data_IF_524331798518
#
_entry.id   IF_524331798518
#
_cell.length_a   1.000
_cell.length_b   1.000
_cell.length_c   1.000
_cell.angle_alpha   90.00
_cell.angle_beta   90.00
_cell.angle_gamma   90.00
#
_symmetry.space_group_name_H-M   'P 1'
#
loop_
_entity.id
_entity.type
_entity.pdbx_description
1 polymer ?
#
# COMPACT_ATOMS: atom_id res chain seq x y z
N UNK A 1 11.69 19.30 68.77
CA UNK A 1 11.48 17.65 68.81
C UNK A 1 10.83 17.51 67.36
N UNK A 2 11.48 16.94 66.42
CA UNK A 2 11.30 17.18 64.74
C UNK A 2 10.80 16.10 64.18
N UNK A 3 9.31 15.02 63.83
CA UNK A 3 9.84 14.43 62.70
C UNK A 3 8.66 14.27 62.38
N UNK A 4 8.30 15.12 61.39
CA UNK A 4 7.09 14.78 60.15
C UNK A 4 7.25 14.19 59.03
N UNK A 5 7.03 12.85 58.98
CA UNK A 5 7.40 11.91 58.20
C UNK A 5 6.90 12.23 56.76
N UNK A 6 8.32 12.14 55.80
CA UNK A 6 8.28 12.53 54.08
C UNK A 6 7.42 11.58 53.44
N UNK A 7 6.61 11.85 52.92
CA UNK A 7 5.76 10.60 52.25
C UNK A 7 6.34 11.06 50.92
N UNK A 8 7.08 10.00 50.09
CA UNK A 8 7.38 10.07 48.96
C UNK A 8 6.73 9.49 47.78
N UNK A 9 5.85 10.12 47.15
CA UNK A 9 5.09 9.81 46.47
C UNK A 9 5.74 9.82 45.07
N UNK A 10 6.02 8.38 44.89
CA UNK A 10 6.74 7.76 43.16
C UNK A 10 5.70 8.21 42.03
N UNK A 11 6.16 8.75 41.40
CA UNK A 11 5.56 9.05 40.26
C UNK A 11 6.06 8.01 39.07
N UNK A 12 5.30 7.30 39.20
CA UNK A 12 5.16 6.25 37.97
C UNK A 12 4.99 6.41 36.56
N UNK A 13 5.71 7.31 35.86
CA UNK A 13 5.51 7.45 34.21
C UNK A 13 5.51 5.99 33.30
N UNK A 14 4.33 5.76 33.22
CA UNK A 14 4.02 4.84 32.36
C UNK A 14 4.38 5.32 30.49
N UNK A 15 5.41 5.09 30.32
CA UNK A 15 5.23 5.35 28.64
C UNK A 15 4.51 4.74 27.99
N UNK A 16 3.01 4.69 27.48
CA UNK A 16 2.90 4.09 27.03
C UNK A 16 3.64 3.96 25.10
N UNK A 17 4.80 2.68 25.32
CA UNK A 17 5.09 2.60 23.55
C UNK A 17 4.44 2.45 22.93
N UNK A 18 3.57 2.97 21.86
CA UNK A 18 2.62 2.10 20.86
C UNK A 18 4.04 1.58 19.91
N UNK A 19 4.07 0.55 20.23
CA UNK A 19 5.01 -0.29 19.15
C UNK A 19 3.91 -0.59 17.62
N UNK A 20 3.93 0.35 17.12
CA UNK A 20 3.02 0.40 15.78
C UNK A 20 3.98 -0.55 15.11
N UNK A 21 4.22 -1.43 14.90
CA UNK A 21 4.58 -2.17 14.24
C UNK A 21 4.06 -2.34 13.08
N UNK A 22 4.63 -1.21 12.47
CA UNK A 22 4.71 -1.36 10.75
C UNK A 22 5.60 -2.32 10.69
N UNK A 23 4.51 -3.44 9.65
CA UNK A 23 5.12 -4.45 8.97
C UNK A 23 6.14 -3.64 7.50
N UNK A 24 6.72 -2.67 7.65
CA UNK A 24 7.15 -2.42 6.43
C UNK A 24 8.07 -3.65 5.74
N UNK A 25 7.20 -4.21 4.66
CA UNK A 25 8.73 -5.30 4.38
C UNK A 25 9.09 -4.48 3.42
N UNK A 26 10.54 -4.40 3.75
CA UNK A 26 11.77 -3.39 3.56
C UNK A 26 12.19 -3.65 2.10
N UNK A 27 11.21 -4.39 0.88
CA UNK A 27 11.51 -4.87 -0.05
C UNK A 27 10.85 -3.70 -1.04
N UNK A 28 11.80 -3.07 -1.90
CA UNK A 28 10.93 -2.21 -3.27
C UNK A 28 10.42 -2.87 -3.77
N UNK A 29 9.08 -3.04 -3.86
CA UNK A 29 8.17 -4.06 -4.44
C UNK A 29 8.23 -2.75 -6.20
N UNK A 30 8.91 -3.84 -7.05
CA UNK A 30 9.07 -3.20 -8.56
C UNK A 30 7.68 -2.87 -9.23
N UNK A 31 7.49 -2.43 -10.32
CA UNK A 31 6.80 -2.39 -11.41
C UNK A 31 6.18 -3.89 -12.12
N UNK A 32 7.77 -4.09 -12.32
CA UNK A 32 7.75 -5.79 -13.02
C UNK A 32 7.64 -7.10 -12.64
N UNK A 33 7.88 -6.38 -10.71
CA UNK A 33 7.75 -7.31 -10.32
C UNK A 33 6.41 -7.94 -9.45
N UNK A 34 5.20 -6.31 -9.26
CA UNK A 34 3.90 -6.28 -8.91
C UNK A 34 2.65 -6.75 -10.56
N UNK A 35 4.11 -6.58 -11.71
CA UNK A 35 3.31 -7.01 -12.82
C UNK A 35 3.08 -8.27 -12.90
N UNK A 36 4.25 -9.10 -12.79
CA UNK A 36 4.61 -10.49 -13.12
C UNK A 36 3.55 -11.16 -11.86
N UNK A 37 3.85 -11.01 -10.38
CA UNK A 37 2.85 -11.74 -9.20
C UNK A 37 1.35 -11.51 -9.29
N UNK A 38 0.87 -9.94 -10.10
CA UNK A 38 -0.86 -9.67 -9.84
C UNK A 38 -1.25 -10.53 -11.26
N UNK A 39 -0.22 -10.51 -12.85
CA UNK A 39 -0.92 -11.38 -13.82
C UNK A 39 -0.63 -13.03 -13.78
N UNK A 40 0.03 -13.49 -12.92
CA UNK A 40 0.09 -15.17 -12.36
C UNK A 40 -1.32 -15.53 -11.68
N UNK A 41 -1.69 -14.28 -11.32
CA UNK A 41 -2.85 -14.39 -10.09
C UNK A 41 -4.43 -13.92 -11.39
N UNK A 42 -4.24 -14.14 -12.87
CA UNK A 42 -4.87 -13.72 -13.59
C UNK A 42 -5.66 -11.87 -13.61
N UNK A 43 -4.97 -10.92 -13.11
CA UNK A 43 -4.84 -9.85 -13.52
C UNK A 43 -4.84 -9.44 -14.71
N UNK A 44 -5.49 -8.42 -15.53
CA UNK A 44 -4.69 -7.83 -17.01
C UNK A 44 -4.34 -6.79 -16.70
N UNK A 45 -5.13 -5.59 -16.08
CA UNK A 45 -5.10 -4.44 -16.52
C UNK A 45 -4.43 -3.78 -14.98
N UNK A 46 -3.47 -2.78 -15.06
CA UNK A 46 -2.40 -2.59 -14.05
C UNK A 46 -1.78 -1.18 -14.40
N UNK A 47 -1.85 -0.54 -13.25
CA UNK A 47 -1.76 0.97 -13.01
C UNK A 47 -0.95 1.41 -11.60
N UNK A 48 0.08 2.41 -11.75
CA UNK A 48 1.03 3.11 -10.85
C UNK A 48 0.18 4.23 -11.25
N UNK A 49 0.42 5.02 -9.66
CA UNK A 49 -0.27 6.53 -8.84
C UNK A 49 1.14 6.84 -8.41
N UNK A 50 1.79 8.03 -8.60
CA UNK A 50 2.63 8.96 -7.94
C UNK A 50 2.22 10.12 -7.07
N UNK A 51 2.20 10.68 -5.71
CA UNK A 51 2.07 11.51 -4.95
C UNK A 51 3.02 12.66 -5.32
N UNK A 52 2.73 13.84 -5.25
CA UNK A 52 3.69 14.99 -4.99
C UNK A 52 5.18 15.41 -4.41
N UNK A 53 5.09 14.13 -3.31
CA UNK A 53 6.13 13.59 -2.42
C UNK A 53 6.97 12.58 -2.86
N UNK A 54 6.69 11.98 -4.47
CA UNK A 54 7.44 10.91 -4.58
C UNK A 54 7.10 9.65 -4.52
N UNK A 55 5.60 9.19 -2.94
CA UNK A 55 5.25 7.86 -2.60
C UNK A 55 4.20 7.27 -4.15
N UNK A 56 5.19 6.05 -4.09
CA UNK A 56 4.46 5.42 -5.31
C UNK A 56 3.33 4.21 -4.88
N UNK A 57 2.06 4.14 -5.80
CA UNK A 57 1.85 2.92 -5.34
C UNK A 57 0.54 2.82 -6.56
N UNK A 58 0.55 0.95 -6.94
CA UNK A 58 0.14 0.07 -7.44
C UNK A 58 -0.86 -0.30 -7.56
N UNK A 59 -1.88 -0.71 -8.54
CA UNK A 59 -3.06 -1.10 -8.51
C UNK A 59 -3.02 -2.09 -9.93
N UNK A 60 -4.41 -3.23 -9.53
CA UNK A 60 -4.28 -4.16 -10.65
C UNK A 60 -5.79 -4.39 -10.43
N UNK A 61 -6.65 -4.80 -11.86
CA UNK A 61 -7.28 -5.13 -11.83
C UNK A 61 -7.28 -6.45 -13.04
N UNK A 62 -8.63 -8.10 -13.01
CA UNK A 62 -9.03 -8.43 -14.03
C UNK A 62 -10.39 -8.18 -14.76
N UNK A 63 -11.02 -6.93 -13.63
CA UNK A 63 -12.33 -6.55 -15.26
C UNK A 63 -12.08 -5.23 -16.03
N UNK A 64 -11.04 -3.94 -15.43
CA UNK A 64 -11.22 -2.78 -16.29
C UNK A 64 -9.93 -2.08 -15.95
N UNK A 65 -9.02 -1.51 -16.94
CA UNK A 65 -8.61 -0.50 -16.55
C UNK A 65 -8.86 0.55 -15.30
N UNK A 66 -9.99 0.72 -15.75
CA UNK A 66 -10.36 2.14 -14.52
C UNK A 66 -10.19 1.20 -12.71
N UNK A 67 -10.82 0.06 -12.80
CA UNK A 67 -10.75 -0.62 -11.84
C UNK A 67 -9.40 -0.41 -10.91
N UNK A 68 -8.26 -0.91 -11.87
CA UNK A 68 -6.47 -0.78 -12.09
C UNK A 68 -5.98 0.34 -11.32
N UNK A 69 -6.46 1.24 -11.72
CA UNK A 69 -5.94 3.14 -11.77
C UNK A 69 -7.01 3.61 -10.65
N UNK A 70 -8.04 3.17 -10.09
CA UNK A 70 -8.84 3.63 -9.02
C UNK A 70 -8.26 3.02 -7.76
N UNK A 71 -7.69 2.07 -7.79
CA UNK A 71 -7.29 0.79 -6.99
C UNK A 71 -5.66 1.83 -6.46
N UNK A 72 -4.76 1.82 -7.55
CA UNK A 72 -3.69 2.23 -7.68
C UNK A 72 -3.84 4.00 -6.45
N UNK A 73 -4.74 4.97 -7.18
CA UNK A 73 -4.82 6.23 -6.39
C UNK A 73 -5.17 6.14 -5.41
N UNK A 74 -6.23 5.28 -4.77
CA UNK A 74 -6.61 5.31 -3.51
C UNK A 74 -5.64 5.20 -2.84
N UNK A 75 -4.82 3.59 -2.97
CA UNK A 75 -3.77 3.72 -1.68
C UNK A 75 -3.00 4.51 -1.90
N UNK A 76 -2.17 4.84 -2.92
CA UNK A 76 -0.87 5.92 -2.64
C UNK A 76 -2.09 7.11 -2.41
N UNK A 77 -3.72 7.70 -2.35
CA UNK A 77 -3.51 8.59 -1.09
C UNK A 77 -4.10 8.30 0.21
N UNK A 78 -4.03 7.14 0.46
CA UNK A 78 -4.80 6.80 1.79
C UNK A 78 -3.10 6.80 2.26
N UNK A 79 -1.94 6.49 1.81
CA UNK A 79 -0.40 6.08 2.38
C UNK A 79 0.16 7.31 2.67
N UNK A 80 0.06 8.84 1.27
CA UNK A 80 0.63 9.49 1.27
C UNK A 80 -0.56 11.01 1.78
N UNK A 81 -1.83 10.63 1.89
CA UNK A 81 -2.34 12.03 2.36
C UNK A 81 -2.52 12.71 1.58
N UNK A 82 -2.33 12.33 0.14
CA UNK A 82 -2.11 13.72 -0.96
C UNK A 82 -3.00 13.22 -2.30
N UNK A 83 -3.41 13.76 -3.09
CA UNK A 83 -4.23 13.38 -4.41
C UNK A 83 -2.94 12.93 -5.46
N UNK A 84 -2.65 11.81 -5.82
CA UNK A 84 -2.24 11.51 -6.24
C UNK A 84 -2.92 10.69 -7.53
N UNK A 85 -1.52 11.30 -8.73
CA UNK A 85 -1.85 11.24 -10.66
C UNK A 85 -1.22 9.60 -10.71
N UNK A 86 -1.98 9.42 -12.17
CA UNK A 86 -2.03 7.70 -12.51
C UNK A 86 -0.55 8.02 -13.43
N UNK A 87 0.62 7.27 -13.09
CA UNK A 87 1.95 7.72 -14.15
C UNK A 87 2.30 6.70 -15.15
N UNK A 88 1.80 5.52 -14.70
CA UNK A 88 1.78 4.58 -16.10
C UNK A 88 1.00 3.67 -15.79
N UNK A 89 -0.01 2.84 -17.15
CA UNK A 89 -0.70 1.97 -17.00
C UNK A 89 -0.18 0.77 -18.23
N UNK A 90 -0.83 -0.55 -18.11
CA UNK A 90 -0.01 -1.73 -19.00
C UNK A 90 -1.72 -2.73 -18.82
N UNK A 91 -2.05 -3.17 -20.15
CA UNK A 91 -3.33 -4.12 -20.47
C UNK A 91 -2.52 -4.92 -20.85
N UNK A 92 -2.83 -6.13 -20.18
CA UNK A 92 -2.54 -7.63 -21.14
C UNK A 92 -3.52 -8.12 -21.96
N UNK A 93 -3.32 -8.90 -23.24
CA UNK A 93 -4.50 -9.39 -23.55
C UNK A 93 -4.61 -10.75 -22.78
N UNK A 94 -6.67 -10.86 -22.51
CA UNK A 94 -6.92 -11.53 -21.94
C UNK A 94 -6.77 -13.29 -22.35
N UNK A 95 -6.11 -13.89 -22.13
CA UNK A 95 -5.72 -15.62 -22.52
C UNK A 95 -7.53 -15.80 -22.54
N UNK A 96 -7.85 -15.46 -23.84
CA UNK A 96 -8.60 -16.43 -24.49
C UNK A 96 -8.55 -17.64 -24.18
N UNK A 97 -9.09 -18.81 -23.92
CA UNK A 97 -9.65 -20.13 -24.26
C UNK A 97 -10.12 -19.54 -25.60
N UNK A 98 -9.47 -19.97 -26.76
CA UNK A 98 -9.71 -20.18 -28.20
C UNK A 98 -10.40 -21.50 -28.32
N UNK A 99 -11.41 -21.85 -27.50
CA UNK A 99 -12.09 -22.97 -27.60
C UNK A 99 -12.72 -22.84 -29.11
N UNK A 100 -11.25 -23.75 -29.85
CA UNK A 100 -11.18 -23.40 -31.57
C UNK A 100 -13.22 -23.96 -31.97
N UNK A 101 -13.28 -23.24 -32.97
CA UNK A 101 -14.31 -23.25 -33.79
C UNK A 101 -13.88 -23.24 -35.36
N UNK A 102 -13.83 -24.51 -35.60
CA UNK A 102 -13.30 -24.54 -37.11
C UNK A 102 -14.19 -25.28 -37.86
#
# INVERSE_FOLDING_TARGET
>A
MHNKMKKNFFYTLICFLTLSCTTVLDGSYTWEEFIQERSANGDFFFAEATSPDGSVSFGSSNDSQWGASNMATRHCSENSGKVCRITKTKAFPRKGNFLGIF
#
